data_IF_702151116010
#
_entry.id   IF_702151116010
#
_cell.length_a   1.000
_cell.length_b   1.000
_cell.length_c   1.000
_cell.angle_alpha   90.00
_cell.angle_beta   90.00
_cell.angle_gamma   90.00
#
_symmetry.space_group_name_H-M   'P 1'
#
loop_
_entity.id
_entity.type
_entity.pdbx_description
1 polymer ?
#
# COMPACT_ATOMS: atom_id res chain seq x y z
N UNK A 1 26.00 -66.65 -18.50
CA UNK A 1 24.91 -65.88 -18.71
C UNK A 1 24.44 -64.63 -18.22
N UNK A 2 24.66 -64.40 -16.32
CA UNK A 2 23.77 -63.90 -15.59
C UNK A 2 24.42 -62.92 -15.91
N UNK A 3 25.65 -62.19 -15.65
CA UNK A 3 26.32 -60.96 -16.24
C UNK A 3 25.94 -59.94 -17.26
N UNK A 4 25.96 -61.11 -18.40
CA UNK A 4 25.35 -59.93 -19.47
C UNK A 4 23.87 -59.42 -19.29
N UNK A 5 23.06 -60.12 -18.79
CA UNK A 5 22.15 -59.89 -18.76
C UNK A 5 21.37 -58.59 -17.43
N UNK A 6 22.67 -58.71 -16.51
CA UNK A 6 22.40 -57.48 -15.53
C UNK A 6 22.78 -56.12 -16.11
N UNK A 7 23.49 -56.64 -17.19
CA UNK A 7 24.89 -54.76 -17.69
C UNK A 7 23.67 -54.48 -18.26
N UNK A 8 22.79 -55.13 -19.36
CA UNK A 8 22.44 -54.85 -20.58
C UNK A 8 20.96 -53.98 -19.77
N UNK A 9 20.24 -54.68 -18.20
CA UNK A 9 19.41 -53.83 -17.24
C UNK A 9 19.91 -52.69 -17.37
N UNK A 10 20.82 -52.66 -16.84
CA UNK A 10 21.40 -51.25 -15.97
C UNK A 10 21.58 -50.52 -17.34
N UNK A 11 22.60 -50.48 -18.39
CA UNK A 11 22.16 -49.85 -19.61
C UNK A 11 21.41 -48.98 -19.72
N UNK A 12 19.74 -49.88 -19.80
CA UNK A 12 18.64 -49.47 -20.30
C UNK A 12 17.97 -48.65 -18.93
N UNK A 13 18.12 -49.02 -17.85
CA UNK A 13 17.13 -48.33 -17.12
C UNK A 13 17.49 -47.52 -16.66
N UNK A 14 18.79 -47.26 -16.13
CA UNK A 14 19.93 -45.61 -15.53
C UNK A 14 19.37 -44.72 -17.05
N UNK A 15 19.30 -44.48 -18.22
CA UNK A 15 18.96 -43.36 -19.04
C UNK A 15 17.77 -42.70 -19.17
N UNK A 16 16.79 -43.92 -18.83
CA UNK A 16 14.99 -43.96 -18.76
C UNK A 16 14.40 -42.98 -17.57
N UNK A 17 15.05 -43.62 -16.37
CA UNK A 17 15.06 -43.15 -15.22
C UNK A 17 15.47 -41.47 -15.29
N UNK A 18 16.94 -41.09 -15.80
CA UNK A 18 17.81 -39.74 -16.30
C UNK A 18 16.79 -38.85 -16.43
N UNK A 19 16.14 -39.69 -17.66
CA UNK A 19 15.57 -39.09 -18.83
C UNK A 19 14.00 -38.32 -18.37
N UNK A 20 13.32 -39.36 -17.59
CA UNK A 20 12.18 -38.98 -16.94
C UNK A 20 12.44 -38.14 -15.77
N UNK A 21 13.11 -37.85 -14.88
CA UNK A 21 13.78 -37.20 -13.65
C UNK A 21 13.75 -35.92 -14.20
N UNK A 22 14.72 -35.60 -15.16
CA UNK A 22 15.03 -34.17 -16.07
C UNK A 22 13.66 -33.57 -17.01
N UNK A 23 12.96 -34.65 -17.34
CA UNK A 23 11.57 -34.44 -18.54
C UNK A 23 10.48 -34.10 -17.11
N UNK A 24 10.79 -34.22 -15.55
CA UNK A 24 9.81 -33.79 -15.21
C UNK A 24 10.20 -32.49 -14.46
N UNK A 25 11.44 -32.43 -14.06
CA UNK A 25 12.51 -31.26 -13.84
C UNK A 25 12.29 -29.87 -14.96
N UNK A 26 12.13 -29.89 -15.88
CA UNK A 26 11.30 -28.94 -17.17
C UNK A 26 10.36 -28.66 -17.51
N UNK A 27 9.34 -29.91 -17.19
CA UNK A 27 8.04 -29.48 -17.32
C UNK A 27 7.53 -28.91 -16.15
N UNK A 28 7.67 -29.18 -15.09
CA UNK A 28 7.96 -28.55 -13.84
C UNK A 28 8.22 -26.85 -13.85
N UNK A 29 9.20 -26.73 -14.40
CA UNK A 29 10.02 -25.48 -14.58
C UNK A 29 9.32 -24.53 -15.77
N UNK A 30 8.74 -25.49 -16.77
CA UNK A 30 7.57 -25.04 -17.41
C UNK A 30 5.84 -24.67 -17.01
N UNK A 31 5.51 -25.13 -16.07
CA UNK A 31 4.81 -25.42 -15.23
C UNK A 31 4.73 -23.84 -14.60
N UNK A 32 5.72 -23.54 -13.76
CA UNK A 32 6.11 -22.89 -12.26
C UNK A 32 6.07 -21.32 -13.80
N UNK A 33 6.61 -21.28 -14.78
CA UNK A 33 6.52 -20.18 -15.21
C UNK A 33 5.86 -19.68 -16.33
N UNK A 34 5.18 -20.62 -16.70
CA UNK A 34 3.01 -20.27 -17.01
C UNK A 34 2.31 -19.99 -15.85
N UNK A 35 2.27 -20.78 -14.88
CA UNK A 35 1.66 -20.09 -13.43
C UNK A 35 2.43 -18.45 -13.37
N UNK A 36 3.37 -18.16 -13.12
CA UNK A 36 3.86 -16.95 -12.98
C UNK A 36 3.55 -15.95 -14.38
N UNK A 37 3.41 -16.57 -15.29
CA UNK A 37 3.21 -15.88 -16.34
C UNK A 37 1.33 -14.80 -16.42
N UNK A 38 0.35 -15.94 -15.31
CA UNK A 38 -0.59 -15.27 -15.57
C UNK A 38 -1.06 -14.39 -14.52
N UNK A 39 -0.37 -14.02 -13.10
CA UNK A 39 -0.42 -13.24 -12.50
C UNK A 39 0.36 -11.40 -12.96
N UNK A 40 -0.78 -10.86 -13.85
CA UNK A 40 -0.30 -10.12 -14.21
C UNK A 40 -0.78 -9.71 -12.65
N UNK A 41 -0.14 -8.75 -11.70
CA UNK A 41 -0.59 -8.27 -10.57
C UNK A 41 -1.25 -7.20 -11.35
N UNK A 42 -2.97 -7.38 -10.76
CA UNK A 42 -3.78 -5.88 -10.53
C UNK A 42 -3.55 -4.94 -10.72
N UNK A 43 -3.09 -3.72 -11.06
CA UNK A 43 -2.84 -2.43 -10.17
C UNK A 43 -3.40 -2.19 -9.35
N UNK A 44 -2.42 -1.75 -8.16
CA UNK A 44 -3.19 -1.45 -6.76
C UNK A 44 -3.59 -0.35 -6.96
N UNK A 45 -5.35 0.25 -6.44
CA UNK A 45 -5.96 0.99 -6.11
C UNK A 45 -5.93 1.44 -5.17
N UNK A 46 -5.74 2.43 -4.87
CA UNK A 46 -5.99 3.48 -3.32
C UNK A 46 -7.09 4.18 -3.57
N UNK A 47 -8.25 3.87 -2.91
CA UNK A 47 -9.04 4.39 -2.25
C UNK A 47 -9.36 6.02 -1.60
N UNK A 48 -9.91 6.47 -2.11
CA UNK A 48 -10.01 7.82 -1.26
C UNK A 48 -10.40 7.24 0.25
N UNK A 49 -9.30 8.23 1.16
CA UNK A 49 -9.02 7.92 2.79
C UNK A 49 -10.41 8.72 3.80
N UNK A 50 -10.88 9.62 2.67
CA UNK A 50 -11.47 10.71 3.69
C UNK A 50 -12.64 10.45 2.31
N UNK A 51 -14.10 11.83 2.61
CA UNK A 51 -14.60 11.92 1.66
C UNK A 51 -14.17 13.59 1.73
N UNK A 52 -14.66 14.08 0.50
CA UNK A 52 -14.06 15.43 0.30
C UNK A 52 -13.57 16.00 -1.00
N UNK A 53 -13.11 17.00 -1.36
CA UNK A 53 -11.87 16.84 -2.50
C UNK A 53 -10.72 17.11 -2.76
N UNK A 54 -10.53 15.96 -3.81
CA UNK A 54 -9.36 15.79 -4.23
C UNK A 54 -8.30 16.67 -4.62
N UNK A 55 -7.15 16.91 -3.84
CA UNK A 55 -6.51 17.57 -4.82
C UNK A 55 -4.95 17.63 -4.98
N UNK A 56 -3.97 18.20 -5.55
CA UNK A 56 -2.53 18.14 -5.47
C UNK A 56 -2.02 18.76 -4.30
N UNK A 57 -0.80 17.72 -4.27
CA UNK A 57 0.20 18.19 -2.80
C UNK A 57 0.40 19.56 -3.24
N UNK A 58 0.97 20.05 -4.70
CA UNK A 58 1.10 21.52 -4.91
C UNK A 58 -0.12 22.59 -4.48
N UNK A 59 -1.56 21.79 -3.99
CA UNK A 59 -2.21 23.23 -3.63
C UNK A 59 -2.28 22.83 -2.61
N UNK A 60 -1.74 22.55 -1.88
CA UNK A 60 -2.09 22.61 -0.39
C UNK A 60 -1.05 23.86 0.38
N UNK A 61 0.01 24.03 -0.37
CA UNK A 61 0.15 25.28 -0.36
C UNK A 61 1.45 25.59 1.02
N UNK A 62 1.29 24.46 1.63
CA UNK A 62 2.31 24.83 3.00
C UNK A 62 3.82 24.48 3.02
N UNK A 63 4.70 24.47 1.85
CA UNK A 63 5.57 24.72 2.09
C UNK A 63 6.63 23.15 2.28
N UNK A 64 6.18 22.27 2.85
CA UNK A 64 6.60 21.10 3.12
C UNK A 64 5.89 19.93 2.17
N UNK A 65 4.91 19.71 2.01
CA UNK A 65 4.39 18.70 1.39
C UNK A 65 4.18 19.11 0.02
N UNK A 66 3.76 20.17 -0.03
CA UNK A 66 3.58 21.07 -1.48
C UNK A 66 4.76 20.84 -2.14
N UNK A 67 6.11 20.93 -1.42
CA UNK A 67 7.26 20.75 -2.78
C UNK A 67 7.76 19.32 -2.65
N UNK A 68 6.95 18.56 -2.37
CA UNK A 68 7.29 17.07 -2.66
C UNK A 68 8.83 16.34 -1.87
N UNK A 69 9.50 16.71 -0.54
CA UNK A 69 10.75 16.75 -0.35
C UNK A 69 10.45 15.35 0.69
N UNK A 70 9.14 15.08 0.88
CA UNK A 70 8.90 13.70 1.69
C UNK A 70 8.02 12.36 0.78
N UNK A 71 8.22 12.92 -0.56
CA UNK A 71 7.47 12.13 -1.37
C UNK A 71 6.69 12.47 -2.87
N UNK A 72 5.75 12.04 -3.34
CA UNK A 72 5.22 12.04 -4.13
C UNK A 72 3.77 11.75 -3.25
N UNK A 73 2.41 12.25 -3.87
CA UNK A 73 0.77 11.72 -3.02
C UNK A 73 0.12 12.62 -3.76
N UNK A 74 -0.94 12.91 -2.57
CA UNK A 74 -2.32 14.17 -2.55
C UNK A 74 -2.61 14.30 -1.88
N UNK A 75 -4.04 15.41 -1.67
CA UNK A 75 -4.68 15.57 -0.31
C UNK A 75 -6.38 15.59 -0.68
N UNK A 76 -6.51 15.57 0.59
CA UNK A 76 -7.94 15.55 0.79
C UNK A 76 -8.15 16.96 1.32
N UNK A 77 -9.33 17.68 1.14
CA UNK A 77 -10.18 18.76 2.07
C UNK A 77 -11.22 17.94 2.52
N UNK A 78 -11.17 17.94 3.88
CA UNK A 78 -12.11 16.49 4.54
C UNK A 78 -13.54 17.14 4.09
N UNK A 79 -14.52 16.66 4.29
CA UNK A 79 -16.08 16.81 4.71
C UNK A 79 -16.71 15.85 5.96
N UNK A 80 -15.71 14.92 6.58
CA UNK A 80 -15.81 14.04 7.26
C UNK A 80 -14.47 13.94 8.17
N UNK A 81 -14.46 13.23 9.38
CA UNK A 81 -14.11 13.15 10.66
C UNK A 81 -13.22 11.72 11.38
N UNK A 82 -13.41 10.52 10.17
CA UNK A 82 -12.98 9.72 10.10
C UNK A 82 -11.93 8.96 9.50
N UNK A 83 -10.40 9.08 9.17
CA UNK A 83 -10.01 8.39 7.97
C UNK A 83 -9.95 7.03 7.98
N UNK A 84 -9.82 6.51 6.79
CA UNK A 84 -9.90 5.55 6.45
C UNK A 84 -8.33 4.62 5.68
N UNK A 85 -8.49 3.61 5.68
CA UNK A 85 -7.07 2.68 5.04
C UNK A 85 -7.64 2.71 3.55
N UNK A 86 -6.98 3.50 2.63
CA UNK A 86 -6.84 3.40 1.03
C UNK A 86 -6.96 1.83 0.52
N UNK A 87 -6.30 1.08 0.95
CA UNK A 87 -5.87 -0.15 0.39
C UNK A 87 -5.65 -1.27 1.69
N UNK A 88 -5.38 -2.56 1.63
CA UNK A 88 -5.28 -3.75 2.33
C UNK A 88 -3.56 -3.15 2.67
N UNK A 89 -3.58 -3.27 4.04
CA UNK A 89 -1.96 -2.51 4.88
C UNK A 89 -1.69 -3.68 5.88
N UNK A 90 -0.29 -3.11 6.69
CA UNK A 90 0.02 -3.02 7.92
C UNK A 90 0.15 -1.95 8.87
N UNK A 91 -0.03 -1.55 9.58
CA UNK A 91 -0.08 0.17 10.24
C UNK A 91 1.28 -0.64 10.53
N UNK A 92 2.38 0.46 10.35
CA UNK A 92 3.95 0.51 10.30
C UNK A 92 4.28 1.19 11.23
N UNK A 93 3.47 2.68 11.52
CA UNK A 93 3.93 3.70 12.14
C UNK A 93 2.65 4.40 13.13
N UNK A 94 2.86 4.35 14.00
CA UNK A 94 1.90 5.37 15.34
C UNK A 94 2.51 6.90 15.80
N UNK A 95 2.14 7.74 15.45
CA UNK A 95 2.88 8.92 16.81
C UNK A 95 2.14 9.24 17.55
N UNK A 96 2.51 7.70 18.68
CA UNK A 96 1.82 8.22 19.88
C UNK A 96 1.27 9.47 20.45
N UNK A 97 2.54 10.68 20.69
CA UNK A 97 2.44 12.21 21.43
C UNK A 97 1.23 12.23 20.63
N UNK A 98 1.22 12.64 19.12
CA UNK A 98 0.72 14.04 18.45
C UNK A 98 -0.49 13.22 17.64
N UNK A 99 -0.55 11.99 17.57
CA UNK A 99 -1.09 11.05 16.84
C UNK A 99 -2.35 11.33 15.48
N UNK A 100 -2.04 12.35 14.89
CA UNK A 100 -2.40 13.28 13.70
C UNK A 100 -2.12 12.25 12.43
N UNK A 101 -0.95 11.64 12.50
CA UNK A 101 -0.52 10.63 11.52
C UNK A 101 -0.23 9.42 11.57
N UNK A 102 -0.34 8.72 10.71
CA UNK A 102 -0.15 6.82 10.55
C UNK A 102 0.78 6.70 9.56
N UNK A 103 1.54 5.47 9.64
CA UNK A 103 2.03 5.38 8.65
C UNK A 103 1.96 3.75 7.90
N UNK A 104 1.22 3.48 6.77
CA UNK A 104 0.97 2.36 6.18
C UNK A 104 2.20 1.36 5.40
N UNK A 105 2.57 0.06 5.67
CA UNK A 105 2.70 -0.32 4.42
C UNK A 105 2.28 -1.71 3.88
N UNK A 106 1.42 -1.05 2.47
CA UNK A 106 0.99 -2.31 1.83
C UNK A 106 1.47 -3.48 1.09
N UNK A 107 0.84 -4.19 0.50
CA UNK A 107 1.19 -5.63 0.24
C UNK A 107 2.32 -5.74 -0.64
N UNK A 108 2.13 -5.08 -1.56
CA UNK A 108 3.53 -5.02 -2.38
C UNK A 108 4.83 -3.68 -2.10
N UNK A 109 5.06 -3.91 -0.46
CA UNK A 109 5.90 -3.08 0.30
C UNK A 109 6.55 -1.58 -0.30
N UNK A 110 5.04 -1.10 -0.96
CA UNK A 110 4.64 0.29 -0.69
C UNK A 110 4.62 0.93 0.62
N UNK A 111 5.07 2.34 0.76
CA UNK A 111 4.90 2.43 2.18
C UNK A 111 4.02 4.33 2.31
N UNK A 112 2.96 4.51 2.70
CA UNK A 112 1.99 5.65 2.66
C UNK A 112 2.17 5.90 3.98
N UNK A 113 2.63 7.62 3.86
CA UNK A 113 2.39 8.48 5.42
C UNK A 113 0.81 9.21 4.78
N UNK A 114 0.02 8.77 5.87
CA UNK A 114 -1.47 9.62 5.69
C UNK A 114 -0.77 10.34 7.56
N UNK A 115 -1.42 12.03 7.13
CA UNK A 115 -0.89 13.12 7.69
C UNK A 115 -2.22 14.25 8.08
N UNK A 116 -3.06 14.33 8.69
CA UNK A 116 -4.08 15.13 9.35
C UNK A 116 -3.71 16.15 9.76
N UNK A 117 -4.07 17.45 8.88
CA UNK A 117 -3.77 18.82 8.94
C UNK A 117 -2.39 19.19 8.84
N UNK A 118 -2.36 20.28 9.21
CA UNK A 118 -0.97 21.24 8.38
C UNK A 118 -0.44 21.86 10.23
N UNK A 119 0.90 21.10 10.30
CA UNK A 119 1.04 21.96 11.76
C UNK A 119 0.53 21.17 12.93
N UNK A 120 -0.42 20.17 12.67
CA UNK A 120 -1.55 19.82 13.68
C UNK A 120 -0.57 18.97 14.80
N UNK A 121 1.03 18.40 14.55
CA UNK A 121 1.84 18.28 15.54
C UNK A 121 1.59 18.74 17.40
N UNK A 122 1.16 20.35 16.79
CA UNK A 122 1.44 20.96 18.01
C UNK A 122 0.06 21.19 18.58
N UNK A 123 -1.16 20.55 18.36
CA UNK A 123 -2.27 20.36 18.95
C UNK A 123 -1.57 19.05 20.10
N UNK A 124 -0.40 18.37 20.14
CA UNK A 124 0.04 17.71 20.93
C UNK A 124 -1.29 16.06 21.42
N UNK A 125 -1.87 15.59 20.07
CA UNK A 125 -3.04 14.69 20.22
C UNK A 125 -4.38 14.73 20.78
N UNK A 126 -4.80 16.33 20.84
CA UNK A 126 -5.68 16.81 21.19
C UNK A 126 -6.67 16.79 20.30
N UNK A 127 -7.91 16.15 19.96
CA UNK A 127 -9.05 15.80 18.69
C UNK A 127 -8.92 14.80 18.20
N UNK A 128 -7.30 13.88 18.52
CA UNK A 128 -6.91 12.61 17.07
C UNK A 128 -7.38 11.31 18.52
N UNK A 129 -8.14 10.39 17.66
CA UNK A 129 -8.34 9.13 18.64
C UNK A 129 -7.74 8.13 17.41
N UNK A 130 -6.61 7.31 17.76
CA UNK A 130 -6.48 6.01 16.63
C UNK A 130 -7.47 5.06 17.37
N UNK A 131 -7.94 4.39 16.55
CA UNK A 131 -8.82 3.23 16.15
C UNK A 131 -8.24 1.83 15.97
N UNK A 132 -6.53 1.91 15.51
CA UNK A 132 -6.17 0.71 15.48
C UNK A 132 -4.63 0.93 16.33
N UNK A 133 -3.68 -0.24 16.21
CA UNK A 133 -2.40 -0.73 16.90
C UNK A 133 -1.72 -0.02 15.54
N UNK A 134 -0.03 0.17 16.31
CA UNK A 134 0.90 -0.50 15.66
C UNK A 134 1.18 -2.06 15.40
N UNK A 135 1.47 -2.42 14.00
CA UNK A 135 1.73 -3.89 13.51
C UNK A 135 0.44 -4.32 13.21
N UNK A 136 -0.66 -3.63 13.43
CA UNK A 136 -1.81 -4.31 13.07
C UNK A 136 -2.40 -4.39 11.42
N UNK A 137 -2.53 -5.58 10.92
CA UNK A 137 -3.30 -5.54 9.61
C UNK A 137 -4.95 -5.18 9.29
N UNK A 138 -4.76 -4.25 8.30
CA UNK A 138 -6.23 -3.57 8.22
C UNK A 138 -6.07 -3.68 6.99
N UNK A 139 -7.86 -4.00 6.12
CA UNK A 139 -8.70 -4.53 5.19
C UNK A 139 -8.17 -2.53 4.75
N UNK A 140 -8.66 -2.26 3.37
CA UNK A 140 -9.10 -1.29 2.35
C UNK A 140 -10.60 -0.82 3.49
N UNK A 141 -10.90 0.34 3.50
CA UNK A 141 -12.02 1.07 4.40
C UNK A 141 -11.73 0.90 6.19
N UNK A 142 -10.92 0.13 6.48
CA UNK A 142 -10.81 0.49 8.25
C UNK A 142 -10.42 1.30 8.51
N UNK A 143 -11.68 1.86 9.69
CA UNK A 143 -10.94 3.40 10.25
C UNK A 143 -9.82 2.86 11.03
N UNK A 144 -9.00 4.15 11.07
CA UNK A 144 -7.69 3.72 11.38
C UNK A 144 -7.85 5.37 12.46
N UNK A 145 -7.84 6.41 11.74
CA UNK A 145 -8.14 7.68 13.31
C UNK A 145 -9.38 8.24 12.90
N UNK A 146 -9.80 8.54 14.56
CA UNK A 146 -10.60 9.69 14.23
C UNK A 146 -10.21 11.16 14.64
N UNK A 147 -10.94 12.13 14.03
CA UNK A 147 -10.33 13.77 14.24
C UNK A 147 -11.10 14.97 14.64
N UNK A 148 -11.10 15.67 15.64
CA UNK A 148 -12.06 16.80 15.33
C UNK A 148 -11.68 17.52 14.70
N UNK A 149 -12.53 17.92 13.20
CA UNK A 149 -12.09 18.96 12.58
C UNK A 149 -12.29 20.70 13.44
N UNK A 150 -13.42 20.64 13.90
CA UNK A 150 -13.87 21.96 14.91
C UNK A 150 -12.44 22.31 16.20
N UNK A 151 -11.70 21.28 16.10
CA UNK A 151 -10.46 21.56 17.13
C UNK A 151 -9.83 21.84 16.16
N UNK A 152 -8.97 21.21 14.86
CA UNK A 152 -8.31 21.58 14.39
C UNK A 152 -8.33 22.96 14.34
N UNK A 153 -9.32 23.30 13.50
CA UNK A 153 -9.82 24.92 13.13
C UNK A 153 -9.30 25.61 14.30
N UNK A 154 -9.85 25.97 15.49
CA UNK A 154 -10.21 26.60 16.50
C UNK A 154 -8.70 26.89 16.73
N UNK A 155 -7.98 25.65 16.98
CA UNK A 155 -6.28 25.65 16.96
C UNK A 155 -5.86 26.55 15.92
N UNK A 156 -6.37 27.52 15.09
CA UNK A 156 -5.51 28.08 14.04
C UNK A 156 -4.80 27.00 12.69
N UNK A 157 -4.86 25.52 12.59
CA UNK A 157 -4.63 24.81 11.66
C UNK A 157 -5.67 24.73 10.36
N UNK A 158 -5.24 24.15 8.87
CA UNK A 158 -5.82 23.76 8.49
C UNK A 158 -5.96 22.08 8.49
N UNK A 159 -7.09 21.73 8.27
CA UNK A 159 -7.92 20.57 8.15
C UNK A 159 -7.40 19.17 7.28
N UNK A 160 -6.72 20.11 5.62
CA UNK A 160 -6.45 19.04 4.41
C UNK A 160 -5.63 17.97 5.47
N UNK A 161 -6.00 16.81 4.67
CA UNK A 161 -5.30 15.68 5.24
C UNK A 161 -4.75 14.95 3.44
N UNK A 162 -3.08 15.15 4.25
CA UNK A 162 -2.24 14.54 2.87
C UNK A 162 -1.97 12.71 2.90
N UNK A 163 -1.59 12.32 1.78
CA UNK A 163 -1.24 10.73 1.61
C UNK A 163 0.27 10.82 0.80
N UNK A 164 1.19 10.47 1.23
CA UNK A 164 2.45 10.47 0.61
C UNK A 164 3.16 9.29 0.36
N UNK A 165 3.32 8.92 -0.44
CA UNK A 165 4.31 8.07 -0.76
C UNK A 165 5.68 8.09 -0.54
N UNK A 166 6.01 7.63 0.42
CA UNK A 166 7.64 8.14 1.18
C UNK A 166 8.14 7.16 0.48
N UNK A 167 7.74 5.57 0.32
CA UNK A 167 8.32 4.75 -0.53
C UNK A 167 7.79 3.61 -1.68
N UNK A 168 8.03 4.15 -2.64
CA UNK A 168 7.75 4.02 -3.90
C UNK A 168 7.50 2.92 -4.54
N UNK A 169 8.87 2.22 -3.93
CA UNK A 169 9.33 0.65 -4.33
C UNK A 169 9.54 0.72 -5.89
N UNK A 170 9.29 0.02 -6.93
CA UNK A 170 9.34 -0.49 -8.32
C UNK A 170 8.19 0.60 -9.05
N UNK A 171 7.05 0.70 -8.44
CA UNK A 171 6.00 0.96 -8.55
C UNK A 171 5.91 2.31 -9.63
N UNK A 172 4.99 2.53 -10.90
CA UNK A 172 4.76 3.69 -11.13
C UNK A 172 3.21 4.05 -10.81
N UNK A 173 3.67 5.76 -9.90
CA UNK A 173 2.11 6.22 -9.55
C UNK A 173 1.75 6.58 -9.88
N UNK A 174 0.32 7.00 -10.15
CA UNK A 174 -0.61 7.86 -11.15
C UNK A 174 -1.73 7.96 -9.98
N UNK A 175 -2.05 9.50 -9.77
CA UNK A 175 -2.86 10.28 -8.86
C UNK A 175 -4.05 10.96 -9.45
N UNK A 176 -5.36 10.63 -8.84
CA UNK A 176 -6.44 11.08 -9.69
C UNK A 176 -6.97 12.62 -8.84
N UNK A 177 -6.47 13.94 -8.95
CA UNK A 177 -6.89 14.67 -8.37
C UNK A 177 -8.05 15.42 -9.32
N UNK A 178 -8.46 16.60 -8.56
CA UNK A 178 -9.03 17.67 -9.00
C UNK A 178 -10.99 17.01 -9.17
N UNK A 179 -10.93 15.76 -8.15
CA UNK A 179 -12.67 15.81 -7.87
C UNK A 179 -12.77 15.18 -6.40
N UNK A 180 -14.12 15.23 -6.68
CA UNK A 180 -14.84 14.80 -6.00
C UNK A 180 -14.12 13.28 -5.29
N UNK A 181 -13.93 13.11 -4.00
CA UNK A 181 -14.04 11.66 -3.07
C UNK A 181 -14.83 11.53 -2.16
N UNK A 182 -15.35 10.13 -2.47
CA UNK A 182 -16.50 9.55 -1.41
C UNK A 182 -15.60 8.29 -0.74
N UNK A 183 -15.02 8.59 0.68
CA UNK A 183 -14.30 7.51 1.38
C UNK A 183 -14.57 6.23 0.83
N UNK A 184 -13.88 5.14 0.72
CA UNK A 184 -13.72 3.60 0.54
C UNK A 184 -14.53 3.32 -0.93
N UNK A 185 -15.06 4.52 -1.74
CA UNK A 185 -15.71 3.77 -2.49
C UNK A 185 -14.58 4.20 -4.15
N UNK A 186 -14.21 5.87 -4.09
CA UNK A 186 -13.39 6.47 -4.94
C UNK A 186 -12.30 6.29 -5.68
N UNK A 187 -11.70 5.80 -6.40
CA UNK A 187 -10.11 5.61 -6.87
C UNK A 187 -9.78 6.75 -6.63
N UNK A 188 -8.55 7.22 -6.20
CA UNK A 188 -7.77 8.29 -6.25
C UNK A 188 -6.23 8.18 -6.77
N UNK A 189 -6.01 6.64 -6.30
CA UNK A 189 -4.80 6.60 -7.17
C UNK A 189 -4.33 5.14 -8.01
N UNK A 190 -3.36 4.98 -8.34
CA UNK A 190 -2.98 3.26 -8.86
C UNK A 190 -1.70 3.14 -8.85
N UNK A 191 -1.37 2.02 -8.28
CA UNK A 191 0.44 1.63 -8.37
C UNK A 191 0.40 0.73 -9.51
N UNK A 192 1.27 0.64 -10.58
CA UNK A 192 1.69 -0.29 -11.04
C UNK A 192 2.86 -1.20 -11.12
#
# INVERSE_FOLDING_TARGET
>A
MGAFAICMGIAICVPLILTVAVGKRFLNKEKTSAVQKENEEQPLELKAFLTGKVISLQEVGDGVFSQGVMGDGFAICPENDVLYAPADAEVSVLMEDSRHACGLTLKNGIELLLHIGIDTVDMKGEGFTYLVSQGQKVKEGTPLIRFDRDKIKAAGHPDVTVCIVTEPGEAELKFFTGQAGTAKETVVAVCK
#
